data_IF_933081834838
#
_entry.id   IF_933081834838
#
_cell.length_a   1.000
_cell.length_b   1.000
_cell.length_c   1.000
_cell.angle_alpha   90.00
_cell.angle_beta   90.00
_cell.angle_gamma   90.00
#
_symmetry.space_group_name_H-M   'P 1'
#
loop_
_entity.id
_entity.type
_entity.pdbx_description
1 polymer ?
#
# COMPACT_ATOMS: atom_id res chain seq x y z
N UNK A 1 -0.10 56.91 -12.41
CA UNK A 1 -0.01 56.21 -11.12
C UNK A 1 1.09 55.25 -11.19
N UNK A 2 2.03 54.99 -10.82
CA UNK A 2 2.85 53.79 -9.99
C UNK A 2 3.42 53.01 -11.37
N UNK A 3 4.82 53.47 -11.70
CA UNK A 3 6.21 53.25 -10.77
C UNK A 3 6.55 51.59 -10.26
N UNK A 4 7.77 51.44 -10.60
CA UNK A 4 8.14 50.25 -10.35
C UNK A 4 8.32 49.20 -11.40
N UNK A 5 9.60 49.17 -12.31
CA UNK A 5 11.40 47.98 -11.23
C UNK A 5 10.57 47.13 -10.87
N UNK A 6 10.89 45.81 -11.13
CA UNK A 6 11.97 44.62 -10.77
C UNK A 6 12.69 44.10 -11.67
N UNK A 7 14.38 44.30 -10.68
CA UNK A 7 15.46 44.16 -11.26
C UNK A 7 15.86 42.27 -12.18
N UNK A 8 16.54 42.64 -13.22
CA UNK A 8 17.30 41.56 -13.46
C UNK A 8 18.36 40.67 -12.46
N UNK A 9 17.67 39.81 -11.57
CA UNK A 9 18.84 39.10 -10.81
C UNK A 9 19.15 38.13 -11.24
N UNK A 10 20.63 38.16 -11.68
CA UNK A 10 21.59 37.21 -11.55
C UNK A 10 21.23 35.87 -11.53
N UNK A 11 21.93 35.02 -12.50
CA UNK A 11 21.93 33.58 -12.00
C UNK A 11 23.91 33.70 -12.39
N UNK A 12 24.45 33.04 -11.12
CA UNK A 12 26.03 32.81 -10.97
C UNK A 12 25.98 31.43 -11.69
N UNK A 13 26.11 31.10 -13.10
CA UNK A 13 26.85 29.59 -13.32
C UNK A 13 27.83 29.31 -12.49
N UNK A 14 27.74 28.29 -11.74
CA UNK A 14 28.65 27.63 -11.01
C UNK A 14 28.62 26.19 -11.86
N UNK A 15 29.66 25.86 -13.01
CA UNK A 15 29.37 24.24 -13.32
C UNK A 15 31.01 24.21 -13.00
N UNK A 16 31.00 23.07 -11.83
CA UNK A 16 32.61 22.69 -11.93
C UNK A 16 33.32 22.47 -12.36
N UNK A 17 34.74 23.46 -11.88
CA UNK A 17 35.64 22.74 -12.27
C UNK A 17 36.08 21.64 -11.54
N UNK A 18 36.89 19.96 -12.66
CA UNK A 18 36.36 18.85 -12.35
C UNK A 18 38.42 19.10 -10.93
N UNK A 19 38.01 17.45 -11.04
CA UNK A 19 39.19 16.39 -10.87
C UNK A 19 40.12 16.62 -9.61
N UNK A 20 40.35 15.27 -8.99
CA UNK A 20 41.31 14.59 -8.29
C UNK A 20 41.74 14.20 -6.78
N UNK A 21 41.82 13.19 -6.23
CA UNK A 21 42.85 13.10 -5.38
C UNK A 21 41.74 12.16 -3.99
N UNK A 22 42.74 10.93 -4.14
CA UNK A 22 42.96 10.11 -2.48
C UNK A 22 42.65 10.45 -1.64
N UNK A 23 42.29 9.74 -0.55
CA UNK A 23 42.42 9.18 0.64
C UNK A 23 41.74 9.80 1.50
N UNK A 24 40.71 8.90 2.94
CA UNK A 24 40.30 8.65 4.11
C UNK A 24 39.83 9.42 4.86
N UNK A 25 38.62 9.18 5.72
CA UNK A 25 37.81 8.88 6.94
C UNK A 25 36.75 9.77 6.29
N UNK A 26 35.71 9.13 6.23
CA UNK A 26 34.34 9.38 6.38
C UNK A 26 33.50 8.05 6.83
N UNK A 27 33.41 7.67 8.10
CA UNK A 27 32.31 6.85 8.54
C UNK A 27 31.20 7.13 8.03
N UNK A 28 30.48 6.64 6.98
CA UNK A 28 28.97 6.19 6.41
C UNK A 28 28.45 4.99 7.91
N UNK A 29 28.43 5.28 9.03
CA UNK A 29 27.16 5.80 9.39
C UNK A 29 26.28 5.00 8.34
N UNK A 30 25.70 3.77 8.52
CA UNK A 30 24.80 2.99 9.23
C UNK A 30 23.87 4.13 9.71
N UNK A 31 23.22 4.68 8.76
CA UNK A 31 21.75 4.90 9.12
C UNK A 31 21.07 5.19 7.64
N UNK A 32 20.90 3.89 7.48
CA UNK A 32 19.72 3.33 6.62
C UNK A 32 18.62 3.81 8.12
N UNK A 33 18.16 5.00 8.21
CA UNK A 33 16.80 5.69 8.76
C UNK A 33 15.88 4.41 8.16
N UNK A 34 15.48 3.35 8.91
CA UNK A 34 14.46 2.52 8.08
C UNK A 34 13.20 3.49 9.27
N UNK A 35 12.49 4.58 7.47
CA UNK A 35 11.76 4.79 7.58
C UNK A 35 10.49 3.95 8.22
N UNK A 36 10.48 4.27 9.66
CA UNK A 36 9.18 2.87 9.90
C UNK A 36 7.98 3.43 9.12
N UNK A 37 7.78 2.26 8.96
CA UNK A 37 6.33 2.23 8.28
C UNK A 37 4.49 2.09 8.54
N UNK A 38 4.60 3.75 9.46
CA UNK A 38 3.84 4.11 10.05
C UNK A 38 2.74 4.00 9.34
N UNK A 39 1.63 3.66 10.23
CA UNK A 39 0.55 3.53 9.66
C UNK A 39 -0.48 4.07 10.68
N UNK A 40 -2.03 4.80 10.80
CA UNK A 40 -2.68 5.36 11.36
C UNK A 40 -3.35 3.83 12.22
N UNK A 41 -3.49 3.59 13.82
CA UNK A 41 -3.92 2.31 14.27
C UNK A 41 -5.22 2.10 13.97
N UNK A 42 -6.20 2.87 13.32
CA UNK A 42 -7.28 3.19 13.31
C UNK A 42 -7.33 2.01 12.01
N UNK A 43 -6.62 2.34 10.96
CA UNK A 43 -6.53 2.03 9.63
C UNK A 43 -5.62 0.59 9.74
N UNK A 44 -4.76 0.26 10.64
CA UNK A 44 -4.47 -1.22 11.17
C UNK A 44 -5.06 -1.58 11.14
N UNK A 45 -6.20 -1.74 12.34
CA UNK A 45 -7.74 -2.26 13.20
C UNK A 45 -8.50 -3.06 12.36
N UNK A 46 -8.77 -1.73 11.25
CA UNK A 46 -9.97 -1.91 10.40
C UNK A 46 -9.71 -3.11 8.77
N UNK A 47 -8.24 -3.01 8.61
CA UNK A 47 -7.19 -3.90 7.83
C UNK A 47 -7.41 -5.38 7.78
N UNK A 48 -7.26 -5.32 9.76
CA UNK A 48 -7.27 -6.89 10.23
C UNK A 48 -7.99 -7.26 10.51
N UNK A 49 -9.57 -6.71 10.27
CA UNK A 49 -10.90 -6.97 10.43
C UNK A 49 -11.63 -7.39 8.90
N UNK A 50 -11.02 -6.58 8.14
CA UNK A 50 -11.53 -6.83 6.90
C UNK A 50 -11.18 -8.21 6.57
N UNK A 51 -9.34 -8.24 6.58
CA UNK A 51 -8.18 -9.60 6.34
C UNK A 51 -9.37 -10.66 6.40
N UNK A 52 -10.01 -10.95 8.33
CA UNK A 52 -10.27 -12.12 8.79
C UNK A 52 -11.81 -12.35 8.01
N UNK A 53 -12.53 -11.38 7.53
CA UNK A 53 -14.52 -11.53 7.30
C UNK A 53 -13.96 -12.01 5.94
N UNK A 54 -12.80 -11.49 5.40
CA UNK A 54 -12.43 -12.25 3.33
C UNK A 54 -11.96 -13.79 3.76
N UNK A 55 -11.29 -13.92 4.44
CA UNK A 55 -10.78 -15.06 4.60
C UNK A 55 -11.48 -16.02 5.52
N UNK A 56 -12.64 -15.80 6.43
CA UNK A 56 -13.73 -16.22 6.87
C UNK A 56 -14.46 -17.03 5.63
N UNK A 57 -15.07 -15.90 4.72
CA UNK A 57 -15.69 -15.93 3.67
C UNK A 57 -15.37 -16.91 2.54
N UNK A 58 -13.65 -17.05 2.56
CA UNK A 58 -13.26 -17.59 1.38
C UNK A 58 -12.93 -19.47 2.07
N UNK A 59 -12.82 -19.42 3.17
CA UNK A 59 -12.70 -20.86 4.21
C UNK A 59 -13.98 -21.31 3.81
N UNK A 60 -15.05 -20.87 4.09
CA UNK A 60 -16.88 -21.68 3.85
C UNK A 60 -17.08 -21.41 2.40
N UNK A 61 -16.01 -21.05 1.52
CA UNK A 61 -16.90 -20.94 -0.09
C UNK A 61 -17.78 -20.31 -0.31
N UNK A 62 -17.97 -19.08 0.23
CA UNK A 62 -18.98 -18.72 -0.05
C UNK A 62 -18.49 -16.79 -0.30
N UNK A 63 -19.89 -16.04 -0.92
CA UNK A 63 -19.23 -14.84 -0.74
C UNK A 63 -19.64 -14.55 0.15
N UNK A 64 -19.11 -12.59 0.88
CA UNK A 64 -19.59 -12.01 1.33
C UNK A 64 -20.97 -12.25 1.94
N UNK A 65 -21.20 -11.96 3.27
CA UNK A 65 -22.63 -11.49 2.87
C UNK A 65 -23.42 -10.27 3.29
N UNK A 66 -24.80 -10.13 3.37
CA UNK A 66 -24.99 -8.74 3.51
C UNK A 66 -24.55 -8.06 4.04
N UNK A 67 -24.52 -8.05 5.57
CA UNK A 67 -23.75 -7.26 6.49
C UNK A 67 -22.33 -7.32 6.29
N UNK A 68 -21.51 -8.37 5.86
CA UNK A 68 -20.05 -8.18 5.67
C UNK A 68 -19.71 -7.35 4.03
N UNK A 69 -20.71 -7.40 3.55
CA UNK A 69 -20.74 -6.43 2.63
C UNK A 69 -20.76 -5.13 2.73
N UNK A 70 -21.53 -4.48 3.64
CA UNK A 70 -22.24 -3.42 4.47
C UNK A 70 -20.25 -2.83 5.13
N UNK A 71 -20.04 -4.02 5.78
CA UNK A 71 -18.82 -3.42 6.52
C UNK A 71 -17.78 -3.36 5.50
N UNK A 72 -17.75 -4.04 4.20
CA UNK A 72 -16.65 -4.07 3.24
C UNK A 72 -16.56 -2.42 2.72
N UNK A 73 -17.87 -2.01 1.98
CA UNK A 73 -18.32 -1.02 1.50
C UNK A 73 -17.89 0.22 2.33
N UNK A 74 -18.06 0.49 4.01
CA UNK A 74 -18.30 1.35 4.80
C UNK A 74 -16.40 1.72 4.84
N UNK A 75 -15.22 0.63 5.13
CA UNK A 75 -14.38 0.14 5.25
C UNK A 75 -13.60 1.05 3.71
N UNK A 76 -14.23 0.85 2.37
CA UNK A 76 -13.71 1.32 1.33
C UNK A 76 -14.09 3.12 1.48
N UNK A 77 -15.20 3.16 1.55
CA UNK A 77 -15.80 4.91 1.48
C UNK A 77 -14.77 5.28 2.58
N UNK A 78 -14.35 4.38 3.78
CA UNK A 78 -13.64 5.43 5.05
C UNK A 78 -11.81 5.53 4.35
N UNK A 79 -11.54 5.34 3.56
CA UNK A 79 -10.29 5.06 3.27
C UNK A 79 -9.36 5.49 1.92
N UNK A 80 -11.23 5.89 1.13
CA UNK A 80 -11.06 5.91 -0.52
C UNK A 80 -9.97 7.11 -0.67
N UNK A 81 -9.58 8.23 0.49
CA UNK A 81 -8.46 9.24 -0.19
C UNK A 81 -7.15 8.64 0.24
N UNK A 82 -6.89 7.20 1.12
CA UNK A 82 -5.73 6.73 1.52
C UNK A 82 -4.68 6.49 0.28
N UNK A 83 -5.62 5.66 -0.85
CA UNK A 83 -4.62 5.35 -2.04
C UNK A 83 -4.31 5.91 -3.31
N UNK A 84 -4.29 7.41 -2.96
CA UNK A 84 -3.55 7.78 -3.70
C UNK A 84 -2.40 9.21 -2.95
N UNK A 85 -2.58 9.27 -1.92
CA UNK A 85 -1.56 10.14 -0.90
C UNK A 85 -0.47 9.52 -0.22
N UNK A 86 -0.97 8.28 0.43
CA UNK A 86 0.15 7.47 0.88
C UNK A 86 0.47 6.44 0.89
N UNK A 87 1.53 5.75 0.99
CA UNK A 87 2.33 4.71 0.09
C UNK A 87 1.63 3.56 1.34
N UNK A 88 2.10 3.03 2.50
CA UNK A 88 1.63 2.13 3.22
C UNK A 88 0.32 1.99 3.99
N UNK A 89 -0.66 2.78 3.63
CA UNK A 89 -1.72 3.24 4.13
C UNK A 89 -2.74 3.27 2.75
N UNK A 90 -1.83 3.19 1.39
CA UNK A 90 -2.47 2.34 0.44
C UNK A 90 -2.31 1.50 0.13
N UNK A 91 -1.37 0.66 0.62
CA UNK A 91 -1.21 -0.81 0.44
C UNK A 91 -2.18 -1.56 1.40
N UNK A 92 -2.24 -0.94 2.29
CA UNK A 92 -3.45 -2.13 3.79
C UNK A 92 -4.84 -1.24 2.99
N UNK A 93 -5.09 -0.60 2.28
CA UNK A 93 -6.42 -0.33 1.55
C UNK A 93 -6.84 -1.13 0.63
N UNK A 94 -5.73 -1.07 -0.14
CA UNK A 94 -5.95 -1.89 -1.48
C UNK A 94 -6.07 -3.28 -1.55
N UNK A 95 -5.41 -3.89 -0.80
CA UNK A 95 -5.36 -5.27 -0.26
C UNK A 95 -6.72 -6.34 0.00
N UNK A 96 -7.19 -5.46 1.27
CA UNK A 96 -8.37 -6.26 1.32
C UNK A 96 -9.68 -6.23 0.09
N UNK A 97 -9.34 -5.13 -0.85
CA UNK A 97 -9.77 -4.92 -2.46
C UNK A 97 -9.47 -5.82 -2.81
N UNK A 98 -8.21 -6.30 -3.15
CA UNK A 98 -7.56 -7.26 -4.08
C UNK A 98 -8.03 -8.60 -3.65
N UNK A 99 -8.42 -9.04 -2.21
CA UNK A 99 -8.73 -10.17 -1.69
C UNK A 99 -10.02 -10.43 -2.07
N UNK A 100 -11.29 -9.32 -1.89
CA UNK A 100 -12.16 -9.33 -2.35
C UNK A 100 -12.87 -9.45 -3.74
N UNK A 101 -12.27 -9.18 -4.89
CA UNK A 101 -11.90 -9.19 -6.37
C UNK A 101 -11.67 -10.86 -6.22
N UNK A 102 -11.01 -11.16 -5.91
CA UNK A 102 -10.25 -12.97 -5.97
C UNK A 102 -11.21 -13.91 -5.63
N UNK A 103 -11.71 -13.28 -4.47
CA UNK A 103 -12.96 -14.14 -3.39
C UNK A 103 -14.09 -14.00 -4.57
N UNK A 104 -14.68 -13.06 -5.19
CA UNK A 104 -15.38 -12.92 -6.18
C UNK A 104 -14.91 -13.81 -7.53
N UNK A 105 -14.14 -13.89 -7.85
CA UNK A 105 -13.72 -14.01 -9.24
C UNK A 105 -13.45 -15.69 -9.28
N UNK A 106 -13.14 -16.05 -7.69
CA UNK A 106 -13.24 -17.86 -7.31
C UNK A 106 -14.63 -18.27 -7.67
N UNK A 107 -15.91 -17.90 -7.22
CA UNK A 107 -17.51 -18.38 -6.95
C UNK A 107 -18.04 -17.83 -8.40
N UNK A 108 -17.31 -17.62 -9.41
CA UNK A 108 -17.79 -17.37 -10.77
C UNK A 108 -17.40 -18.36 -11.29
N UNK A 109 -18.34 -19.59 -11.99
CA UNK A 109 -18.46 -20.89 -12.23
C UNK A 109 -18.06 -19.95 -14.08
N UNK A 110 -16.61 -19.92 -14.07
CA UNK A 110 -16.27 -20.18 -15.66
C UNK A 110 -15.73 -21.37 -16.08
N UNK A 111 -16.35 -21.95 -16.97
CA UNK A 111 -15.94 -23.77 -17.11
C UNK A 111 -14.70 -23.59 -18.20
N UNK A 112 -14.18 -22.59 -18.51
CA UNK A 112 -12.95 -22.30 -18.94
C UNK A 112 -11.89 -21.66 -18.83
N UNK A 113 -11.57 -23.45 -17.31
CA UNK A 113 -9.57 -22.74 -17.37
C UNK A 113 -9.31 -24.01 -16.45
N UNK A 114 -9.22 -24.87 -16.63
CA UNK A 114 -8.49 -25.85 -16.03
C UNK A 114 -7.11 -25.65 -15.01
N UNK A 115 -7.57 -24.54 -14.58
CA UNK A 115 -6.37 -24.59 -13.25
C UNK A 115 -7.12 -24.39 -11.89
N UNK A 116 -7.89 -25.18 -11.91
CA UNK A 116 -8.30 -25.13 -9.94
C UNK A 116 -7.61 -24.55 -9.23
N UNK A 117 -5.86 -24.77 -9.13
CA UNK A 117 -4.70 -24.36 -8.95
C UNK A 117 -4.63 -23.03 -8.65
N UNK A 118 -5.09 -21.97 -9.77
CA UNK A 118 -4.58 -20.49 -10.18
C UNK A 118 -4.90 -19.88 -9.08
N UNK A 119 -6.84 -20.07 -9.03
CA UNK A 119 -7.87 -19.01 -8.32
C UNK A 119 -7.35 -19.10 -6.94
N UNK A 120 -7.28 -20.30 -6.09
CA UNK A 120 -6.71 -20.66 -4.59
C UNK A 120 -5.42 -20.13 -4.31
N UNK A 121 -4.54 -20.84 -5.44
CA UNK A 121 -3.00 -20.49 -5.23
C UNK A 121 -3.39 -18.55 -4.97
N UNK A 122 -3.53 -18.06 -6.10
CA UNK A 122 -3.74 -16.20 -6.35
C UNK A 122 -4.20 -15.94 -4.64
N UNK A 123 -5.49 -16.53 -4.27
CA UNK A 123 -6.02 -15.83 -3.06
C UNK A 123 -5.29 -16.41 -1.86
N UNK A 124 -4.55 -17.05 -1.80
CA UNK A 124 -3.46 -17.32 -0.57
C UNK A 124 -2.26 -16.72 -0.73
N UNK A 125 -1.67 -16.16 -1.43
CA UNK A 125 -0.66 -15.53 -1.88
C UNK A 125 -0.78 -14.07 -1.63
N UNK A 126 -1.82 -13.80 -2.48
CA UNK A 126 -2.39 -12.39 -1.55
C UNK A 126 -2.78 -12.29 -0.22
N UNK A 127 -2.94 -13.09 0.75
CA UNK A 127 -3.35 -13.21 1.67
C UNK A 127 -1.80 -13.48 2.56
N UNK A 128 -0.93 -14.03 2.04
CA UNK A 128 0.21 -14.12 2.72
C UNK A 128 0.93 -12.57 2.57
N UNK A 129 1.01 -12.22 1.34
CA UNK A 129 1.62 -10.46 1.43
C UNK A 129 0.91 -9.50 2.25
N UNK A 130 -0.34 -9.75 2.69
CA UNK A 130 -1.02 -8.53 3.24
C UNK A 130 -0.98 -9.16 5.23
N UNK A 131 -0.97 -10.34 5.14
CA UNK A 131 0.25 -11.00 6.62
C UNK A 131 1.57 -9.93 6.90
N UNK A 132 2.25 -9.98 5.49
CA UNK A 132 3.89 -9.75 5.38
C UNK A 132 3.45 -8.14 5.99
N UNK A 133 3.21 -7.49 4.79
CA UNK A 133 2.44 -6.18 5.09
C UNK A 133 2.25 -5.28 6.68
N UNK A 134 0.73 -6.30 7.37
CA UNK A 134 0.68 -6.15 8.59
C UNK A 134 1.50 -6.12 9.68
N UNK A 135 2.72 -7.51 9.29
CA UNK A 135 4.05 -7.88 10.32
C UNK A 135 5.12 -6.82 10.17
N UNK A 136 4.85 -6.03 9.39
CA UNK A 136 5.99 -4.53 8.60
C UNK A 136 5.59 -3.65 9.43
N UNK A 137 4.55 -3.26 9.38
CA UNK A 137 3.75 -1.71 9.69
C UNK A 137 3.65 -1.27 11.39
N UNK A 138 4.32 -0.29 11.54
CA UNK A 138 4.17 0.41 12.83
C UNK A 138 2.84 1.12 13.20
N UNK A 139 1.90 0.96 14.00
CA UNK A 139 1.10 1.67 14.32
C UNK A 139 1.04 2.96 15.32
N UNK A 140 0.49 4.15 14.88
CA UNK A 140 0.74 5.46 15.62
C UNK A 140 -0.86 5.88 15.95
#
# INVERSE_FOLDING_TARGET
MRNLLFSLLSIPLILLLGCAGENSSETSASDEDYLKKEVPRELYEDTVQMKEIIEQAYNEDRRLNRDEEILYDQFNSKYDDYESTRFYEGELTSAPRHLNNLLRSYLHDDPVLDSEDSHRTKFRRALHQLNELLDEVETY
#
